data_IF_711923702320
#
_entry.id   IF_711923702320
#
_cell.length_a   1.000
_cell.length_b   1.000
_cell.length_c   1.000
_cell.angle_alpha   90.00
_cell.angle_beta   90.00
_cell.angle_gamma   90.00
#
_symmetry.space_group_name_H-M   'P 1'
#
loop_
_entity.id
_entity.type
_entity.pdbx_description
1 polymer ?
#
# COMPACT_ATOMS: atom_id res chain seq x y z
N UNK A 1 -30.19 2.04 -3.31
CA UNK A 1 -29.20 1.72 -2.64
C UNK A 1 -29.05 0.29 -3.97
N UNK A 2 -28.16 0.31 -4.82
CA UNK A 2 -27.47 -0.74 -5.79
C UNK A 2 -26.55 -0.98 -5.57
N UNK A 3 -26.43 -2.28 -3.96
CA UNK A 3 -25.74 -2.80 -3.77
C UNK A 3 -24.98 -3.47 -5.23
N UNK A 4 -24.06 -3.56 -5.42
CA UNK A 4 -23.29 -4.58 -6.31
C UNK A 4 -23.80 -6.05 -6.46
N UNK A 5 -23.91 -6.33 -7.40
CA UNK A 5 -23.91 -8.18 -7.87
C UNK A 5 -22.85 -8.39 -8.14
N UNK A 6 -22.12 -9.18 -7.57
CA UNK A 6 -20.75 -9.57 -7.04
C UNK A 6 -21.14 -10.93 -7.89
N UNK A 7 -21.65 -11.65 -8.53
CA UNK A 7 -22.29 -12.55 -9.03
C UNK A 7 -21.03 -13.33 -10.00
N UNK A 8 -20.41 -12.12 -10.86
CA UNK A 8 -19.57 -12.72 -11.56
C UNK A 8 -18.20 -13.74 -11.25
N UNK A 9 -17.75 -14.97 -11.34
CA UNK A 9 -17.05 -15.78 -11.30
C UNK A 9 -15.50 -15.25 -11.33
N UNK A 10 -15.02 -15.81 -10.45
CA UNK A 10 -13.28 -15.43 -10.85
C UNK A 10 -12.87 -16.04 -11.69
N UNK A 11 -12.37 -15.66 -12.49
CA UNK A 11 -11.34 -15.80 -13.96
C UNK A 11 -10.58 -17.23 -13.55
N UNK A 12 -9.78 -17.60 -14.11
CA UNK A 12 -8.98 -18.81 -13.70
C UNK A 12 -7.55 -17.94 -13.28
N UNK A 13 -7.22 -16.73 -13.82
CA UNK A 13 -6.34 -16.16 -13.34
C UNK A 13 -6.75 -15.77 -11.77
N UNK A 14 -7.61 -15.15 -12.02
CA UNK A 14 -8.03 -14.91 -10.26
C UNK A 14 -8.12 -15.70 -9.35
N UNK A 15 -8.79 -17.00 -10.10
CA UNK A 15 -8.83 -17.73 -8.46
C UNK A 15 -7.20 -18.50 -8.51
N UNK A 16 -6.76 -18.68 -9.38
CA UNK A 16 -4.79 -19.22 -8.89
C UNK A 16 -4.32 -17.91 -7.99
N UNK A 17 -4.13 -16.67 -8.53
CA UNK A 17 -4.56 -15.48 -7.55
C UNK A 17 -5.03 -15.81 -5.64
N UNK A 18 -6.23 -16.29 -5.62
CA UNK A 18 -6.81 -16.46 -4.62
C UNK A 18 -6.44 -17.61 -3.92
N UNK A 19 -5.95 -18.74 -4.65
CA UNK A 19 -5.66 -20.10 -4.28
C UNK A 19 -4.05 -19.59 -3.18
N UNK A 20 -3.19 -19.54 -4.31
CA UNK A 20 -1.95 -18.69 -3.72
C UNK A 20 -2.30 -18.38 -2.34
N UNK A 21 -2.67 -16.98 -2.43
CA UNK A 21 -3.15 -15.54 -1.17
C UNK A 21 -3.58 -16.75 -0.12
N UNK A 22 -4.93 -17.70 -0.68
CA UNK A 22 -5.08 -18.66 0.95
C UNK A 22 -4.03 -19.42 1.58
N UNK A 23 -3.02 -19.88 0.44
CA UNK A 23 -2.00 -20.70 1.25
C UNK A 23 -1.20 -19.89 1.79
N UNK A 24 -1.30 -18.33 1.74
CA UNK A 24 -0.08 -18.12 2.16
C UNK A 24 -0.58 -17.48 3.41
N UNK A 25 -1.87 -16.82 3.66
CA UNK A 25 -2.62 -16.48 4.58
C UNK A 25 -2.81 -17.65 5.74
N UNK A 26 -3.03 -18.47 4.99
CA UNK A 26 -3.55 -19.84 5.78
C UNK A 26 -3.33 -19.73 7.48
N UNK A 27 -4.64 -19.93 8.68
CA UNK A 27 -4.33 -20.59 9.76
C UNK A 27 -2.81 -20.90 9.76
N UNK A 28 -1.94 -20.98 11.03
CA UNK A 28 -0.83 -21.57 10.90
C UNK A 28 0.25 -21.23 9.95
N UNK A 29 -0.06 -20.49 9.00
CA UNK A 29 0.77 -20.22 7.93
C UNK A 29 2.45 -19.52 8.59
N UNK A 30 3.46 -20.26 7.85
CA UNK A 30 4.31 -19.12 8.21
C UNK A 30 4.45 -17.64 8.26
N UNK A 31 3.82 -17.22 6.87
CA UNK A 31 3.59 -15.77 6.70
C UNK A 31 2.45 -15.35 7.38
N UNK A 32 1.33 -15.99 8.09
CA UNK A 32 0.61 -14.96 9.01
C UNK A 32 0.69 -15.26 10.63
N UNK A 33 1.96 -16.05 10.87
CA UNK A 33 2.60 -15.77 12.03
C UNK A 33 3.41 -14.67 11.95
N UNK A 34 3.90 -14.41 10.38
CA UNK A 34 4.97 -13.14 10.23
C UNK A 34 4.44 -11.93 10.81
N UNK A 35 2.83 -12.26 10.06
CA UNK A 35 1.96 -10.92 10.17
C UNK A 35 2.12 -10.29 11.57
N UNK A 36 1.21 -11.26 12.17
CA UNK A 36 0.58 -11.07 13.72
C UNK A 36 2.30 -10.58 14.91
N UNK A 37 3.17 -11.33 14.45
CA UNK A 37 4.53 -11.07 14.99
C UNK A 37 5.00 -9.26 14.61
N UNK A 38 5.22 -8.98 13.54
CA UNK A 38 4.91 -7.46 12.83
C UNK A 38 4.50 -6.57 13.55
N UNK A 39 2.52 -6.57 13.44
CA UNK A 39 2.05 -6.01 14.26
C UNK A 39 2.09 -5.62 16.20
N UNK A 40 2.65 -7.11 16.14
CA UNK A 40 3.03 -7.23 18.00
C UNK A 40 4.13 -5.97 18.35
N UNK A 41 5.77 -6.44 17.24
CA UNK A 41 6.62 -5.54 17.18
C UNK A 41 6.56 -3.86 17.00
N UNK A 42 5.43 -3.40 15.49
CA UNK A 42 5.05 -2.00 15.73
C UNK A 42 4.08 -1.42 16.87
N UNK A 43 3.58 -2.27 17.72
CA UNK A 43 2.53 -2.10 18.90
C UNK A 43 4.05 -1.64 19.96
N UNK A 44 5.01 -2.48 20.11
CA UNK A 44 6.05 -2.27 21.05
C UNK A 44 6.75 -1.12 20.76
N UNK A 45 6.84 -0.80 19.44
CA UNK A 45 7.19 0.35 19.10
C UNK A 45 6.66 1.82 19.03
N UNK A 46 5.28 1.56 18.90
CA UNK A 46 4.67 3.17 19.22
C UNK A 46 3.08 2.07 19.06
N UNK A 47 3.10 2.40 20.16
CA UNK A 47 1.84 1.70 21.12
C UNK A 47 0.73 2.57 20.60
N UNK A 48 0.87 3.70 20.16
CA UNK A 48 -0.75 4.69 19.95
C UNK A 48 -1.49 4.61 18.12
N UNK A 49 -2.61 3.82 18.13
CA UNK A 49 -2.92 3.52 17.54
C UNK A 49 -3.31 5.40 16.64
N UNK A 50 -2.62 5.70 15.93
CA UNK A 50 -3.03 7.04 15.38
C UNK A 50 -3.30 7.22 13.45
N UNK A 51 -4.39 7.87 12.89
CA UNK A 51 -3.96 7.71 11.27
C UNK A 51 -2.95 8.40 10.94
N UNK A 52 -2.55 7.27 10.20
CA UNK A 52 -1.40 7.94 9.26
C UNK A 52 -1.15 8.55 8.21
N UNK A 53 -0.44 9.68 8.58
CA UNK A 53 -0.91 11.62 7.89
C UNK A 53 0.36 11.30 6.44
N UNK A 54 -0.11 11.22 4.79
CA UNK A 54 0.46 11.30 4.12
C UNK A 54 0.44 12.76 3.50
N UNK A 55 1.52 13.00 2.86
CA UNK A 55 1.51 14.18 1.73
C UNK A 55 1.22 13.58 0.68
N UNK A 56 0.29 14.71 -0.51
CA UNK A 56 -0.16 14.20 -1.65
C UNK A 56 1.14 13.63 -2.58
N UNK A 57 1.95 14.41 -2.41
CA UNK A 57 3.04 14.03 -3.41
C UNK A 57 3.60 12.79 -3.61
N UNK A 58 3.48 12.22 -2.23
CA UNK A 58 3.73 10.48 -2.01
C UNK A 58 2.80 9.61 -2.98
N UNK A 59 2.00 10.25 -3.61
CA UNK A 59 0.85 9.55 -4.64
C UNK A 59 0.06 10.22 -5.73
N UNK A 60 0.30 11.00 -5.80
CA UNK A 60 0.16 11.97 -6.77
C UNK A 60 1.22 12.98 -7.11
N UNK A 61 1.59 12.84 -8.79
CA UNK A 61 2.30 14.18 -9.32
C UNK A 61 1.68 15.45 -9.76
N UNK A 62 2.15 15.90 -9.09
CA UNK A 62 1.86 17.53 -9.86
C UNK A 62 1.99 18.13 -11.59
N UNK A 63 3.02 17.19 -11.87
CA UNK A 63 2.91 17.16 -13.40
C UNK A 63 2.75 16.08 -13.88
N UNK A 64 1.44 15.71 -14.92
CA UNK A 64 1.19 15.28 -15.26
C UNK A 64 2.18 13.73 -16.17
N UNK A 65 2.36 12.57 -16.31
CA UNK A 65 3.37 11.97 -16.75
C UNK A 65 2.84 12.71 -18.51
N UNK A 66 3.81 12.86 -19.61
CA UNK A 66 3.52 12.80 -20.74
C UNK A 66 2.57 11.77 -21.50
N UNK A 67 1.78 12.33 -22.37
CA UNK A 67 0.45 11.39 -22.60
C UNK A 67 1.44 10.68 -23.96
N UNK A 68 2.33 11.24 -24.66
CA UNK A 68 3.18 10.02 -25.86
C UNK A 68 3.62 9.02 -25.00
N UNK A 69 3.89 8.73 -23.51
CA UNK A 69 4.56 7.56 -23.18
C UNK A 69 3.73 6.88 -22.33
N UNK A 70 2.67 7.17 -22.62
CA UNK A 70 1.48 6.20 -21.54
C UNK A 70 0.68 5.26 -22.63
N UNK A 71 0.15 4.44 -21.62
CA UNK A 71 -1.01 3.67 -22.71
C UNK A 71 -2.20 3.59 -21.91
N UNK A 72 -3.47 3.43 -21.89
CA UNK A 72 -4.19 2.15 -20.89
C UNK A 72 -3.97 0.53 -20.61
N UNK A 73 -2.99 0.66 -21.65
CA UNK A 73 -2.72 -1.15 -22.24
C UNK A 73 -1.01 -1.50 -21.22
N UNK A 74 -0.62 -0.09 -20.77
CA UNK A 74 0.68 -0.34 -19.95
C UNK A 74 0.71 0.05 -18.95
N UNK A 75 1.26 -0.24 -17.79
CA UNK A 75 1.78 0.99 -16.73
C UNK A 75 2.80 1.83 -16.96
N UNK A 76 3.04 3.23 -16.93
CA UNK A 76 3.57 4.10 -16.95
C UNK A 76 5.14 3.78 -16.61
N UNK A 77 6.12 4.19 -16.86
CA UNK A 77 7.77 3.46 -16.52
C UNK A 77 7.76 3.98 -15.09
N UNK A 78 8.54 3.29 -14.35
CA UNK A 78 8.55 3.21 -12.82
C UNK A 78 9.01 4.67 -12.12
N UNK A 79 9.97 5.04 -12.68
CA UNK A 79 10.81 6.24 -12.62
C UNK A 79 10.33 7.66 -12.70
N UNK A 80 8.87 7.89 -14.06
CA UNK A 80 7.88 8.27 -14.01
C UNK A 80 6.94 8.74 -13.01
N UNK A 81 6.74 7.62 -12.34
CA UNK A 81 5.21 7.30 -11.37
C UNK A 81 5.52 8.55 -10.24
N UNK A 82 4.81 8.35 -8.89
CA UNK A 82 4.97 9.15 -7.86
C UNK A 82 5.51 8.01 -7.13
N UNK A 83 6.11 8.59 -5.87
CA UNK A 83 6.61 7.19 -4.94
C UNK A 83 6.29 5.94 -4.39
N UNK A 84 4.42 6.57 -4.41
CA UNK A 84 4.26 5.18 -3.72
C UNK A 84 4.25 4.26 -4.54
N UNK A 85 3.45 4.05 -6.17
CA UNK A 85 3.67 3.32 -7.21
C UNK A 85 4.58 3.27 -8.32
N UNK A 86 5.87 4.13 -7.85
CA UNK A 86 7.44 4.05 -8.45
C UNK A 86 7.97 2.59 -7.14
N UNK A 87 7.95 2.61 -6.01
CA UNK A 87 8.37 1.62 -4.92
C UNK A 87 7.43 0.10 -5.08
N UNK A 88 6.49 0.05 -6.15
CA UNK A 88 5.16 -1.14 -5.80
C UNK A 88 5.73 -1.95 -6.50
N UNK A 89 5.82 -3.39 -6.03
CA UNK A 89 5.79 -4.82 -6.56
C UNK A 89 4.93 -5.52 -7.00
N UNK A 90 4.59 -6.27 -7.57
CA UNK A 90 3.52 -7.38 -7.00
C UNK A 90 3.93 -8.01 -6.10
N UNK A 91 5.22 -7.96 -5.34
CA UNK A 91 5.55 -8.67 -4.35
C UNK A 91 6.02 -8.07 -3.19
N UNK A 92 5.48 -6.88 -3.45
CA UNK A 92 6.48 -5.64 -3.01
C UNK A 92 6.53 -5.44 -1.23
N UNK A 93 7.68 -5.57 -1.19
CA UNK A 93 7.94 -4.96 0.57
C UNK A 93 8.39 -3.74 0.70
N UNK A 94 8.84 -3.19 -0.30
CA UNK A 94 9.21 -1.25 -0.15
C UNK A 94 7.98 -0.93 0.30
N UNK A 95 6.89 -0.67 -0.87
CA UNK A 95 5.79 -0.11 0.12
C UNK A 95 5.16 -0.24 1.52
N UNK A 96 5.17 -1.22 1.50
CA UNK A 96 4.49 -1.76 2.82
C UNK A 96 5.34 -1.20 4.03
N UNK A 97 7.10 -2.06 4.02
CA UNK A 97 7.90 -1.42 4.83
C UNK A 97 7.97 0.01 5.05
N UNK A 98 8.04 1.11 4.22
CA UNK A 98 7.99 2.54 3.67
C UNK A 98 6.69 3.33 4.77
N UNK A 99 5.48 2.75 4.53
CA UNK A 99 4.36 2.80 5.54
C UNK A 99 4.17 2.38 6.46
N UNK A 100 4.78 1.66 7.17
CA UNK A 100 5.32 0.79 8.00
C UNK A 100 6.07 1.62 9.34
N UNK A 101 7.28 2.16 8.75
CA UNK A 101 8.33 2.90 8.89
C UNK A 101 8.18 4.23 9.31
N UNK A 102 6.84 4.74 8.35
CA UNK A 102 6.14 6.42 8.42
C UNK A 102 5.61 5.98 9.66
N UNK A 103 4.66 5.60 9.75
CA UNK A 103 3.67 5.23 10.94
C UNK A 103 4.75 5.29 12.11
N UNK A 104 5.63 4.29 12.27
CA UNK A 104 6.39 4.82 13.41
C UNK A 104 7.62 5.72 13.77
N UNK A 105 7.96 6.66 13.02
CA UNK A 105 8.73 7.68 12.87
C UNK A 105 7.75 8.75 13.32
N UNK A 106 6.15 8.85 12.72
CA UNK A 106 5.30 9.90 13.35
C UNK A 106 4.88 9.50 14.77
N UNK A 107 4.43 8.02 15.21
CA UNK A 107 4.44 7.39 16.46
C UNK A 107 5.03 8.30 17.12
N UNK A 108 6.47 8.06 17.61
CA UNK A 108 7.64 8.39 18.27
C UNK A 108 7.78 10.20 18.33
N UNK A 109 7.39 10.96 17.11
CA UNK A 109 8.28 12.28 17.14
C UNK A 109 6.80 13.17 16.95
N UNK A 110 6.91 14.08 17.33
CA UNK A 110 5.78 15.53 17.72
C UNK A 110 5.64 15.81 16.16
N UNK A 111 4.76 16.24 16.13
CA UNK A 111 4.56 16.94 14.52
C UNK A 111 5.00 18.20 14.07
N UNK A 112 5.80 18.45 12.96
CA UNK A 112 6.63 19.64 12.88
C UNK A 112 7.87 19.26 12.95
N UNK A 113 8.42 18.18 14.12
CA UNK A 113 10.00 17.73 13.96
C UNK A 113 10.25 16.78 12.63
N UNK A 114 11.06 17.09 12.51
CA UNK A 114 12.41 15.88 11.94
C UNK A 114 11.90 14.33 12.72
N UNK A 115 11.06 13.36 11.68
CA UNK A 115 10.76 12.42 12.04
C UNK A 115 11.91 11.21 11.92
N UNK A 116 12.51 10.99 13.04
CA UNK A 116 13.92 10.19 13.79
C UNK A 116 13.19 9.22 13.98
N UNK A 117 14.15 7.99 12.95
CA UNK A 117 12.96 6.21 13.53
C UNK A 117 14.47 5.72 15.19
N UNK A 118 13.85 4.72 15.38
CA UNK A 118 14.53 4.45 16.51
C UNK A 118 15.82 3.79 16.35
N UNK A 119 16.75 3.47 16.83
CA UNK A 119 17.48 3.15 17.15
C UNK A 119 17.48 1.60 17.18
N UNK A 120 17.44 1.28 16.30
CA UNK A 120 17.45 -0.61 16.07
C UNK A 120 18.12 -0.88 15.07
N UNK A 121 18.51 -2.73 15.25
CA UNK A 121 19.67 -3.43 14.27
C UNK A 121 18.76 -3.50 13.39
N UNK A 122 19.41 -3.59 11.84
CA UNK A 122 18.64 -4.22 10.72
C UNK A 122 17.73 -5.59 11.27
N UNK A 123 18.69 -6.39 11.85
CA UNK A 123 17.96 -8.21 12.39
C UNK A 123 18.86 -8.22 13.70
N UNK A 124 17.91 -8.50 14.94
CA UNK A 124 18.20 -8.37 16.24
C UNK A 124 19.48 -10.27 15.94
N UNK A 125 20.01 -10.01 17.09
CA UNK A 125 20.86 -11.02 17.39
C UNK A 125 20.07 -11.21 18.94
N UNK A 126 19.83 -12.12 19.62
CA UNK A 126 18.82 -12.71 20.80
C UNK A 126 17.90 -11.56 21.54
N UNK A 127 16.48 -12.23 21.10
CA UNK A 127 15.22 -11.38 21.42
C UNK A 127 14.67 -10.10 21.43
N UNK A 128 15.73 -9.32 21.03
CA UNK A 128 15.62 -7.75 20.90
C UNK A 128 14.09 -7.70 19.48
N UNK A 129 14.25 -6.11 19.16
CA UNK A 129 13.62 -5.97 18.00
C UNK A 129 14.88 -5.67 17.06
N UNK A 130 14.21 -6.19 15.73
CA UNK A 130 15.49 -5.57 14.54
C UNK A 130 14.14 -4.85 13.45
N UNK A 131 14.65 -4.33 12.50
CA UNK A 131 13.69 -3.52 11.03
C UNK A 131 13.28 -5.11 10.33
N UNK A 132 14.14 -5.99 10.33
CA UNK A 132 13.50 -7.57 9.97
C UNK A 132 11.76 -7.38 10.68
N UNK A 133 11.94 -7.27 11.85
CA UNK A 133 10.99 -7.67 12.51
C UNK A 133 9.19 -6.65 12.42
N UNK A 134 9.61 -5.52 12.11
CA UNK A 134 8.43 -4.60 11.14
C UNK A 134 7.82 -5.06 9.91
N UNK A 135 8.49 -6.04 9.17
CA UNK A 135 8.09 -6.31 7.91
C UNK A 135 7.68 -7.99 7.82
N UNK A 136 6.44 -8.34 7.79
CA UNK A 136 5.99 -9.79 7.38
C UNK A 136 6.85 -10.21 6.25
N UNK A 137 7.01 -11.46 6.10
CA UNK A 137 7.83 -12.47 5.56
C UNK A 137 7.18 -13.72 5.03
N UNK A 138 7.15 -14.04 4.01
CA UNK A 138 6.61 -15.47 3.87
C UNK A 138 8.32 -16.33 3.88
N UNK A 139 9.13 -15.89 4.49
CA UNK A 139 10.43 -16.50 4.63
C UNK A 139 10.29 -18.01 5.31
N UNK A 140 10.42 -19.39 4.66
CA UNK A 140 10.52 -20.58 5.86
C UNK A 140 11.84 -21.01 5.64
N UNK A 141 12.05 -21.77 6.30
CA UNK A 141 13.55 -22.01 6.24
C UNK A 141 13.70 -23.25 5.01
N UNK A 142 14.98 -23.15 4.38
CA UNK A 142 15.16 -24.40 3.13
C UNK A 142 16.57 -24.66 3.24
N UNK A 143 16.76 -26.06 3.42
CA UNK A 143 17.82 -27.04 3.49
C UNK A 143 17.66 -28.64 3.16
N UNK A 144 17.55 -28.83 2.49
CA UNK A 144 18.36 -30.32 2.59
C UNK A 144 19.11 -30.39 1.41
N UNK A 145 20.81 -29.85 1.76
CA UNK A 145 22.01 -29.90 1.19
C UNK A 145 22.94 -28.68 1.84
N UNK A 146 23.72 -28.35 1.26
CA UNK A 146 25.03 -28.07 1.77
C UNK A 146 24.82 -25.86 1.55
N UNK A 147 23.88 -25.74 1.67
CA UNK A 147 23.31 -24.30 2.10
C UNK A 147 21.88 -24.09 2.95
N UNK A 148 22.98 -24.35 4.47
CA UNK A 148 21.69 -23.35 5.30
C UNK A 148 21.48 -22.17 5.55
N UNK A 149 20.46 -21.71 4.67
CA UNK A 149 20.21 -20.36 4.77
C UNK A 149 19.06 -19.88 6.00
N UNK A 150 19.29 -19.66 6.95
CA UNK A 150 18.17 -19.38 8.10
C UNK A 150 16.93 -18.19 7.62
N UNK A 151 16.00 -18.24 7.83
CA UNK A 151 14.84 -17.49 8.07
C UNK A 151 15.38 -16.00 8.38
N UNK A 152 16.01 -15.68 8.95
CA UNK A 152 16.36 -14.50 9.50
C UNK A 152 17.46 -14.32 8.21
N UNK A 153 18.53 -15.01 8.00
CA UNK A 153 19.22 -14.60 6.60
C UNK A 153 18.39 -13.86 5.49
N UNK A 154 17.53 -14.99 4.70
CA UNK A 154 16.29 -14.50 4.29
C UNK A 154 15.85 -12.72 4.57
N UNK A 155 15.04 -12.97 5.79
CA UNK A 155 14.58 -11.21 6.37
C UNK A 155 15.22 -10.55 5.44
N UNK A 156 16.35 -10.80 6.23
CA UNK A 156 17.95 -9.69 6.17
C UNK A 156 18.14 -9.31 4.60
N UNK A 157 18.24 -10.33 3.93
CA UNK A 157 18.38 -9.70 2.57
C UNK A 157 17.37 -8.65 1.97
N UNK A 158 15.95 -9.54 2.16
CA UNK A 158 14.68 -9.27 1.66
C UNK A 158 14.87 -7.28 1.82
N UNK A 159 14.94 -7.32 3.49
CA UNK A 159 15.24 -5.98 3.76
C UNK A 159 16.21 -5.09 3.37
N UNK A 160 17.30 -5.23 2.95
CA UNK A 160 18.72 -4.75 2.27
C UNK A 160 17.96 -4.20 0.69
N UNK A 161 17.28 -5.16 0.32
CA UNK A 161 16.36 -5.04 -1.28
C UNK A 161 15.70 -3.83 -1.26
N UNK A 162 14.82 -3.99 -0.02
CA UNK A 162 13.65 -3.13 0.22
C UNK A 162 14.46 -1.50 0.27
N UNK A 163 15.34 -1.52 1.44
CA UNK A 163 16.01 0.09 1.36
C UNK A 163 16.90 0.33 0.40
N UNK A 164 17.53 -0.61 -0.45
CA UNK A 164 18.27 -0.18 -1.38
C UNK A 164 17.12 0.71 -2.80
N UNK A 165 16.00 -0.28 -2.67
CA UNK A 165 14.68 0.58 -3.52
C UNK A 165 14.22 1.85 -2.76
N UNK A 166 13.94 1.59 -1.78
CA UNK A 166 13.36 3.22 -0.92
C UNK A 166 14.46 4.11 -0.79
N UNK A 167 16.51 4.00 -1.28
CA UNK A 167 17.48 5.38 -1.50
C UNK A 167 17.33 5.33 -3.02
N UNK A 168 17.07 4.26 -3.73
CA UNK A 168 16.98 4.31 -5.19
C UNK A 168 15.49 5.56 -5.60
N UNK A 169 14.65 5.12 -4.82
CA UNK A 169 13.70 6.62 -4.89
C UNK A 169 13.62 7.56 -4.25
N UNK A 170 14.81 7.75 -3.58
CA UNK A 170 14.94 8.91 -3.08
C UNK A 170 14.06 9.13 -0.62
N UNK A 171 13.40 7.80 -0.88
CA UNK A 171 12.45 7.92 0.33
C UNK A 171 13.46 7.47 1.20
N UNK A 172 14.14 6.76 1.38
CA UNK A 172 15.49 6.80 2.65
C UNK A 172 16.74 7.41 1.99
N UNK A 173 17.74 7.69 2.94
CA UNK A 173 19.14 8.02 3.38
C UNK A 173 19.76 6.87 3.43
N UNK A 174 20.86 5.83 2.82
CA UNK A 174 21.97 5.39 3.48
C UNK A 174 23.14 5.60 4.11
N UNK A 175 24.13 5.13 4.77
CA UNK A 175 24.77 5.43 5.40
C UNK A 175 26.00 5.49 4.85
N UNK A 176 26.87 5.91 4.22
CA UNK A 176 28.36 5.13 3.72
C UNK A 176 28.33 4.75 2.09
N UNK A 177 29.58 4.13 1.88
CA UNK A 177 29.55 3.72 0.00
C UNK A 177 29.08 2.60 -0.25
N UNK A 178 28.44 2.53 -1.42
CA UNK A 178 27.86 1.34 -1.81
C UNK A 178 29.02 -0.17 -1.18
N UNK A 179 29.78 -0.21 -1.27
CA UNK A 179 30.54 -1.86 -1.04
C UNK A 179 31.10 -2.04 0.41
N UNK A 180 30.43 -0.99 1.32
CA UNK A 180 30.73 -1.05 2.83
C UNK A 180 30.12 -1.85 3.70
N UNK A 181 30.45 -2.61 4.45
CA UNK A 181 29.22 -3.64 5.35
C UNK A 181 28.75 -2.84 6.31
N UNK A 182 27.43 -2.84 6.70
CA UNK A 182 27.26 -1.71 7.39
C UNK A 182 26.36 -0.55 6.91
N UNK A 183 26.41 -0.39 5.30
CA UNK A 183 25.67 0.85 4.69
C UNK A 183 23.54 1.02 4.97
N UNK A 184 23.52 -0.06 5.53
CA UNK A 184 22.17 -0.05 5.32
C UNK A 184 21.71 0.20 7.10
N UNK A 185 22.64 0.06 7.99
CA UNK A 185 22.24 0.30 9.45
C UNK A 185 22.18 1.99 9.86
N UNK A 186 21.38 2.10 10.36
CA UNK A 186 20.88 3.49 10.60
C UNK A 186 20.52 4.18 9.48
N UNK A 187 19.90 3.88 8.71
CA UNK A 187 18.98 4.50 7.70
C UNK A 187 18.54 6.01 8.32
N UNK A 188 18.21 7.01 7.13
CA UNK A 188 17.14 8.15 7.76
C UNK A 188 16.08 8.29 6.59
N UNK A 189 14.51 8.65 7.29
CA UNK A 189 13.71 8.99 6.18
C UNK A 189 14.12 10.89 5.58
N UNK A 190 13.22 10.53 4.47
CA UNK A 190 13.74 11.64 3.44
C UNK A 190 12.00 12.23 2.77
N UNK A 191 11.99 13.20 2.83
CA UNK A 191 10.90 13.76 2.12
C UNK A 191 9.37 12.28 1.34
N UNK A 192 8.36 12.55 1.49
CA UNK A 192 8.04 11.69 0.68
C UNK A 192 7.64 11.82 -0.58
N UNK A 193 7.79 12.86 -0.97
CA UNK A 193 7.82 13.27 -2.64
C UNK A 193 8.98 12.77 -3.60
N UNK A 194 9.81 12.28 -2.58
CA UNK A 194 10.91 11.70 -3.44
C UNK A 194 11.65 13.09 -3.88
N UNK A 195 12.59 12.60 -4.75
CA UNK A 195 13.74 14.19 -5.08
C UNK A 195 12.38 15.02 -5.55
N UNK A 196 12.56 16.26 -4.94
CA UNK A 196 11.50 16.99 -4.66
C UNK A 196 12.55 18.30 -5.98
N UNK A 197 13.76 18.18 -5.44
CA UNK A 197 14.60 19.77 -6.15
C UNK A 197 16.00 19.10 -6.39
N UNK A 198 16.95 19.39 -7.46
CA UNK A 198 18.36 19.33 -7.59
C UNK A 198 19.10 19.66 -6.56
N UNK A 199 19.07 19.71 -5.41
CA UNK A 199 19.62 20.04 -4.55
C UNK A 199 20.02 18.75 -3.76
N UNK A 200 20.30 19.15 -1.81
CA UNK A 200 20.61 18.08 -0.91
C UNK A 200 19.15 17.22 -0.81
N UNK A 201 18.94 16.29 -0.64
CA UNK A 201 17.35 15.24 -0.03
C UNK A 201 16.59 15.77 1.27
N UNK A 202 15.72 15.99 1.05
CA UNK A 202 15.07 16.96 2.05
C UNK A 202 14.94 16.14 3.18
N UNK A 203 15.27 15.91 4.28
CA UNK A 203 14.54 15.29 5.49
C UNK A 203 13.41 14.94 5.85
N UNK A 204 12.68 13.66 6.25
CA UNK A 204 11.67 13.31 6.39
C UNK A 204 11.21 14.56 7.65
N UNK A 205 10.23 15.18 8.08
CA UNK A 205 9.00 15.88 9.24
C UNK A 205 8.00 15.24 8.95
N UNK A 206 7.32 15.00 10.29
CA UNK A 206 6.44 14.63 10.49
C UNK A 206 5.05 15.72 10.27
N UNK A 207 4.27 15.07 9.26
CA UNK A 207 3.39 16.13 8.91
C UNK A 207 2.21 16.62 9.76
N UNK A 208 1.86 17.66 9.73
CA UNK A 208 1.48 18.76 10.83
C UNK A 208 0.12 18.67 10.03
N UNK A 209 -0.96 19.64 11.18
CA UNK A 209 -2.24 19.92 10.78
C UNK A 209 -2.69 20.71 10.30
N UNK A 210 -1.46 21.68 9.91
CA UNK A 210 -1.81 22.49 8.46
C UNK A 210 -0.92 22.61 7.22
N UNK A 211 -0.03 21.08 7.35
CA UNK A 211 -0.03 20.73 5.39
C UNK A 211 -0.90 20.60 5.11
N UNK A 212 -0.96 21.57 4.02
CA UNK A 212 -2.36 21.76 3.21
C UNK A 212 -2.26 20.59 2.05
N UNK A 213 -1.66 20.11 1.69
CA UNK A 213 -1.47 19.03 1.03
C UNK A 213 -1.23 17.46 1.30
N UNK A 214 -2.01 16.98 2.44
CA UNK A 214 -1.80 16.19 3.46
C UNK A 214 -2.96 14.96 3.37
N UNK A 215 -3.03 13.94 3.53
CA UNK A 215 -4.76 13.22 3.59
C UNK A 215 -3.90 12.16 4.75
N UNK A 216 -5.33 11.38 5.42
CA UNK A 216 -4.99 10.29 6.09
C UNK A 216 -5.11 8.64 5.66
N UNK A 217 -5.38 8.29 6.36
CA UNK A 217 -4.75 6.94 6.52
C UNK A 217 -6.19 6.25 8.00
N UNK A 218 -7.07 5.52 7.69
CA UNK A 218 -7.10 5.24 9.13
C UNK A 218 -6.41 4.78 10.05
N UNK A 219 -6.40 4.64 11.19
CA UNK A 219 -5.35 4.11 12.32
C UNK A 219 -5.37 2.24 11.57
N UNK A 220 -6.51 1.85 11.56
CA UNK A 220 -7.08 0.35 11.70
C UNK A 220 -5.98 0.05 10.50
N UNK A 221 -5.00 0.55 9.36
CA UNK A 221 -4.42 0.40 7.96
C UNK A 221 -3.36 -0.28 8.90
N UNK A 222 -2.97 0.46 9.70
CA UNK A 222 -1.57 -0.25 10.27
C UNK A 222 -1.66 -1.08 11.41
N UNK A 223 -2.46 -0.84 12.24
CA UNK A 223 -2.80 -1.28 13.73
C UNK A 223 -3.23 -2.91 13.47
N UNK A 224 -4.42 -2.91 12.54
CA UNK A 224 -5.33 -4.48 12.24
C UNK A 224 -4.58 -5.24 11.08
N UNK A 225 -3.01 -4.86 10.79
CA UNK A 225 -2.08 -5.44 9.79
C UNK A 225 -2.84 -5.25 8.55
N UNK A 226 -3.78 -4.87 7.92
CA UNK A 226 -3.91 -4.33 6.54
C UNK A 226 -2.84 -4.17 5.60
N UNK A 227 -1.26 -2.94 6.15
CA UNK A 227 -0.43 -2.89 5.42
C UNK A 227 0.24 -4.32 5.09
N UNK A 228 0.08 -5.31 6.06
CA UNK A 228 0.91 -6.47 5.46
C UNK A 228 0.40 -7.16 4.53
N UNK A 229 -0.97 -7.59 5.02
CA UNK A 229 -1.82 -8.09 3.85
C UNK A 229 -2.42 -8.39 2.66
N UNK A 230 -2.46 -6.76 2.28
CA UNK A 230 -2.62 -6.11 0.69
C UNK A 230 -1.33 -6.12 0.02
N UNK A 231 -1.92 -6.36 -1.28
CA UNK A 231 -1.16 -5.84 -2.09
C UNK A 231 -0.89 -4.79 -2.51
N UNK A 232 0.18 -4.46 -3.10
CA UNK A 232 0.30 -2.84 -3.57
C UNK A 232 -0.13 -2.46 -4.39
N UNK A 233 -0.76 -3.14 -5.34
CA UNK A 233 -2.25 -2.35 -6.07
C UNK A 233 -3.12 -1.90 -5.25
N UNK A 234 -3.55 -2.91 -4.24
CA UNK A 234 -4.64 -2.73 -3.49
C UNK A 234 -4.31 -1.33 -2.51
N UNK A 235 -3.06 -1.65 -1.92
CA UNK A 235 -2.70 -0.13 -0.92
C UNK A 235 -2.77 1.21 -1.99
N UNK A 236 -2.66 1.10 -3.15
CA UNK A 236 -2.13 2.27 -3.84
C UNK A 236 -3.58 2.91 -4.07
N UNK A 237 -4.58 1.82 -4.31
CA UNK A 237 -5.92 2.25 -4.64
C UNK A 237 -6.47 3.36 -3.71
N UNK A 238 -6.12 2.37 -2.30
CA UNK A 238 -6.72 3.33 -0.76
C UNK A 238 -5.97 4.55 -0.80
N UNK A 239 -4.61 4.38 -1.32
CA UNK A 239 -3.69 5.66 -1.01
C UNK A 239 -4.31 7.33 -1.89
N UNK A 240 -4.82 6.29 -3.06
CA UNK A 240 -5.56 6.99 -4.40
C UNK A 240 -6.53 7.44 -3.49
N UNK A 241 -7.91 6.81 -3.46
CA UNK A 241 -9.09 7.16 -2.45
C UNK A 241 -8.73 8.16 -1.52
N UNK A 242 -7.80 7.71 -0.90
CA UNK A 242 -7.84 8.73 0.51
C UNK A 242 -7.40 10.25 0.42
N UNK A 243 -6.81 10.19 -0.56
CA UNK A 243 -6.05 11.51 -1.38
C UNK A 243 -7.01 12.41 -2.41
N UNK A 244 -7.82 11.95 -2.42
CA UNK A 244 -8.94 12.38 -3.67
C UNK A 244 -8.77 13.45 -4.63
N UNK A 245 -7.50 13.81 -4.52
CA UNK A 245 -6.88 14.52 -5.45
C UNK A 245 -7.21 14.82 -7.05
N UNK A 246 -7.33 15.72 -7.45
CA UNK A 246 -7.89 16.20 -8.82
C UNK A 246 -9.53 14.62 -9.26
N UNK A 247 -9.61 13.99 -8.03
CA UNK A 247 -10.85 13.75 -8.57
C UNK A 247 -12.33 15.10 -8.99
N UNK A 248 -13.02 14.47 -9.61
CA UNK A 248 -14.53 15.12 -9.48
C UNK A 248 -14.95 16.07 -7.97
N UNK A 249 -14.92 17.31 -8.24
CA UNK A 249 -15.29 17.92 -6.52
C UNK A 249 -17.12 18.17 -6.81
N UNK A 250 -17.64 18.24 -6.24
CA UNK A 250 -19.39 18.67 -6.01
C UNK A 250 -19.14 20.22 -6.42
N UNK A 251 -19.42 20.34 -7.99
CA UNK A 251 -19.58 21.92 -8.54
C UNK A 251 -20.88 21.85 -8.91
N UNK A 252 -22.10 22.64 -8.04
CA UNK A 252 -23.16 22.82 -8.32
C UNK A 252 -24.06 21.90 -7.74
N UNK A 253 -25.13 21.95 -8.51
CA UNK A 253 -26.29 20.84 -8.33
C UNK A 253 -25.90 19.45 -8.94
N UNK A 254 -24.91 19.46 -10.03
CA UNK A 254 -24.74 18.89 -11.19
C UNK A 254 -23.32 17.32 -10.66
N UNK A 255 -23.07 17.41 -9.86
CA UNK A 255 -21.70 16.21 -9.00
C UNK A 255 -22.49 15.33 -8.00
N UNK A 256 -23.10 14.08 -8.55
CA UNK A 256 -23.78 12.97 -8.06
C UNK A 256 -22.37 12.61 -7.48
N UNK A 257 -22.10 13.50 -5.47
CA UNK A 257 -20.53 12.63 -4.98
C UNK A 257 -21.73 12.96 -3.77
N UNK A 258 -21.59 11.99 -2.98
CA UNK A 258 -21.96 12.04 -1.41
C UNK A 258 -20.80 12.62 -0.60
N UNK A 259 -20.81 12.83 0.80
CA UNK A 259 -19.59 13.54 1.35
C UNK A 259 -18.77 11.95 1.42
N UNK A 260 -17.65 12.53 1.38
CA UNK A 260 -16.30 11.12 1.41
C UNK A 260 -16.06 10.89 0.14
N UNK A 261 -17.15 10.41 -0.99
CA UNK A 261 -16.96 10.21 -2.38
C UNK A 261 -15.60 11.23 -3.17
N UNK A 262 -15.02 9.94 -3.85
CA UNK A 262 -14.27 10.88 -4.76
C UNK A 262 -14.72 9.71 -6.13
N UNK A 263 -14.51 10.59 -7.11
CA UNK A 263 -14.95 10.13 -8.81
C UNK A 263 -13.41 10.54 -9.07
N UNK A 264 -12.62 9.56 -9.73
CA UNK A 264 -10.75 9.69 -10.29
C UNK A 264 -11.11 9.24 -11.82
N UNK A 265 -11.01 10.50 -12.80
CA UNK A 265 -10.85 9.85 -13.82
C UNK A 265 -10.11 8.66 -14.36
N UNK A 266 -10.24 8.18 -15.35
CA UNK A 266 -9.01 7.33 -16.12
C UNK A 266 -7.91 7.77 -16.08
N UNK A 267 -7.96 8.92 -16.96
CA UNK A 267 -6.55 9.67 -17.21
C UNK A 267 -6.13 10.28 -16.23
N UNK A 268 -6.18 11.00 -15.31
CA UNK A 268 -5.58 11.46 -14.14
C UNK A 268 -4.69 10.32 -13.32
N UNK A 269 -6.20 8.96 -12.95
CA UNK A 269 -5.21 7.51 -12.26
C UNK A 269 -3.80 7.09 -13.12
N UNK A 270 -4.19 7.25 -14.04
CA UNK A 270 -3.17 6.94 -15.20
C UNK A 270 -1.86 7.63 -15.44
N UNK A 271 -1.91 9.41 -15.25
CA UNK A 271 -0.79 9.80 -15.81
C UNK A 271 -0.24 10.18 -13.94
N UNK A 272 -1.16 11.15 -13.33
CA UNK A 272 -0.66 11.57 -11.84
C UNK A 272 -0.19 10.52 -10.56
N UNK A 273 -1.47 9.62 -10.58
CA UNK A 273 -1.12 8.31 -9.59
C UNK A 273 -0.20 6.84 -10.35
N UNK A 274 -0.15 7.09 -11.64
CA UNK A 274 0.77 5.76 -12.14
C UNK A 274 -0.10 4.45 -12.18
N UNK A 275 -1.06 4.86 -11.97
CA UNK A 275 -2.32 3.29 -11.78
C UNK A 275 -3.05 3.07 -13.19
N UNK A 276 -2.58 2.04 -14.00
CA UNK A 276 -3.21 1.77 -14.74
C UNK A 276 -4.42 0.71 -14.63
N UNK A 277 -5.21 0.24 -15.72
CA UNK A 277 -6.56 -0.01 -15.34
C UNK A 277 -6.70 -1.61 -14.97
N UNK A 278 -5.81 -2.31 -15.47
CA UNK A 278 -5.81 -3.26 -14.81
C UNK A 278 -5.71 -3.84 -13.06
N UNK A 279 -4.68 -3.14 -12.49
CA UNK A 279 -4.69 -3.57 -10.95
C UNK A 279 -6.03 -2.61 -10.23
N UNK A 280 -6.36 -1.00 -11.20
CA UNK A 280 -7.24 -0.48 -11.01
C UNK A 280 -8.41 -1.57 -10.89
N UNK A 281 -9.00 -2.23 -11.81
CA UNK A 281 -9.95 -2.80 -11.52
C UNK A 281 -10.11 -3.93 -10.66
N UNK A 282 -9.14 -4.88 -10.73
CA UNK A 282 -8.87 -5.35 -9.52
C UNK A 282 -8.65 -5.76 -7.90
N UNK A 283 -7.96 -4.15 -8.19
CA UNK A 283 -8.04 -4.05 -6.51
C UNK A 283 -9.27 -3.22 -6.51
N UNK A 284 -9.62 -2.40 -7.34
CA UNK A 284 -11.61 -2.03 -6.69
C UNK A 284 -12.30 -3.13 -5.85
N UNK A 285 -12.40 -4.04 -7.28
CA UNK A 285 -12.91 -5.20 -6.64
C UNK A 285 -12.83 -5.83 -5.19
N UNK A 286 -11.59 -6.39 -5.08
CA UNK A 286 -11.00 -7.12 -4.12
C UNK A 286 -11.34 -6.44 -2.72
N UNK A 287 -10.73 -4.94 -2.62
CA UNK A 287 -10.79 -4.00 -1.32
C UNK A 287 -12.27 -3.62 -1.35
N UNK A 288 -13.39 -4.12 -2.23
CA UNK A 288 -14.65 -4.02 -1.67
C UNK A 288 -15.36 -4.78 -1.11
N UNK A 289 -14.89 -6.19 -1.40
CA UNK A 289 -15.13 -7.90 -0.93
C UNK A 289 -14.32 -7.28 0.41
N UNK A 290 -13.20 -7.00 0.91
CA UNK A 290 -12.78 -6.93 1.99
C UNK A 290 -12.93 -5.71 3.10
N UNK A 291 -14.49 -5.03 2.50
CA UNK A 291 -15.53 -3.86 2.79
C UNK A 291 -14.35 -2.54 3.60
N UNK A 292 -13.27 -2.47 2.46
CA UNK A 292 -12.20 -1.24 2.77
C UNK A 292 -12.58 0.05 1.82
N UNK A 293 -13.69 -0.44 0.44
CA UNK A 293 -13.87 0.61 -0.71
C UNK A 293 -15.33 0.48 -0.42
N UNK A 294 -15.79 1.79 -0.39
CA UNK A 294 -17.34 1.55 -0.89
C UNK A 294 -17.15 1.93 -2.07
N UNK A 295 -17.90 1.01 -3.46
CA UNK A 295 -18.12 1.56 -4.57
C UNK A 295 -19.67 1.83 -5.01
N UNK A 296 -19.95 2.89 -5.60
CA UNK A 296 -21.22 3.30 -5.87
C UNK A 296 -21.29 3.73 -7.64
N UNK A 297 -22.04 2.56 -8.23
CA UNK A 297 -21.77 2.56 -9.73
C UNK A 297 -23.02 3.81 -10.28
N UNK A 298 -22.67 4.66 -11.11
CA UNK A 298 -23.97 4.84 -11.70
C UNK A 298 -23.89 5.06 -13.65
N UNK A 299 -25.05 4.40 -13.92
CA UNK A 299 -25.69 4.39 -15.48
C UNK A 299 -25.14 2.55 -15.43
N UNK A 300 -24.77 1.64 -14.84
CA UNK A 300 -24.73 0.41 -15.08
C UNK A 300 -25.82 0.24 -14.58
N UNK A 301 -25.62 -1.43 -15.59
CA UNK A 301 -26.86 -2.61 -15.31
C UNK A 301 -26.28 -3.37 -14.15
N UNK A 302 -26.85 -3.94 -13.74
CA UNK A 302 -26.88 -5.10 -12.64
C UNK A 302 -25.65 -6.17 -13.15
N UNK A 303 -25.24 -6.20 -14.77
CA UNK A 303 -24.37 -7.17 -15.08
C UNK A 303 -22.48 -6.76 -15.14
N UNK A 304 -22.62 -5.04 -14.44
CA UNK A 304 -21.65 -4.02 -14.76
C UNK A 304 -21.42 -3.24 -15.49
N UNK A 305 -22.24 -3.74 -16.90
CA UNK A 305 -21.99 -3.48 -18.30
C UNK A 305 -23.20 -2.16 -18.62
N UNK A 306 -22.32 -1.04 -19.23
CA UNK A 306 -23.38 -0.21 -19.52
C UNK A 306 -23.13 0.28 -21.09
N UNK A 307 -23.99 0.98 -21.75
CA UNK A 307 -24.06 1.88 -23.06
C UNK A 307 -22.93 2.64 -23.04
N UNK A 308 -22.26 2.86 -24.05
CA UNK A 308 -21.17 3.78 -24.20
C UNK A 308 -21.25 5.36 -23.85
N UNK A 309 -22.53 5.61 -23.98
CA UNK A 309 -22.52 6.85 -23.71
C UNK A 309 -22.83 7.12 -22.26
N UNK A 310 -23.02 6.23 -21.44
CA UNK A 310 -23.77 6.10 -19.86
C UNK A 310 -22.43 5.93 -18.58
N UNK A 311 -21.74 5.58 -19.43
CA UNK A 311 -20.49 5.31 -18.49
C UNK A 311 -19.69 6.31 -17.20
N UNK A 312 -20.54 6.56 -16.25
CA UNK A 312 -20.06 7.56 -15.12
C UNK A 312 -19.07 7.17 -14.72
N UNK A 313 -18.12 7.58 -14.05
CA UNK A 313 -16.92 7.60 -13.04
C UNK A 313 -17.11 6.74 -11.83
N UNK A 314 -16.30 5.63 -11.28
CA UNK A 314 -17.01 5.40 -9.97
C UNK A 314 -16.91 6.12 -8.75
N UNK A 315 -18.16 6.37 -8.10
CA UNK A 315 -17.85 6.73 -6.50
C UNK A 315 -17.24 5.56 -5.68
N UNK A 316 -15.92 6.48 -5.09
CA UNK A 316 -15.54 5.47 -4.30
C UNK A 316 -15.26 6.39 -2.68
N UNK A 317 -14.98 5.86 -1.85
CA UNK A 317 -14.93 5.87 -0.34
C UNK A 317 -13.94 5.24 0.40
N UNK A 318 -13.16 5.16 1.43
CA UNK A 318 -13.12 4.42 2.48
C UNK A 318 -14.02 3.94 3.09
N UNK A 319 -14.50 2.51 3.55
CA UNK A 319 -15.07 2.49 4.67
C UNK A 319 -13.90 2.19 5.81
N UNK A 320 -14.36 3.57 6.50
CA UNK A 320 -13.75 3.26 8.21
C UNK A 320 -13.92 2.09 8.50
N UNK A 321 -14.92 1.90 8.45
CA UNK A 321 -14.88 0.75 9.77
C UNK A 321 -14.33 -0.84 8.80
N UNK A 322 -14.20 -1.16 7.82
CA UNK A 322 -13.84 -2.13 7.49
C UNK A 322 -12.15 -1.92 7.95
N UNK A 323 -11.28 -1.08 8.57
CA UNK A 323 -10.27 -0.83 9.14
C UNK A 323 -10.30 -1.53 10.20
N UNK A 324 -11.31 -1.39 11.25
CA UNK A 324 -10.86 -1.82 12.61
C UNK A 324 -10.92 -3.63 12.72
N UNK A 325 -11.97 -3.84 11.45
CA UNK A 325 -11.24 -5.79 11.91
C UNK A 325 -9.85 -6.39 11.62
N UNK A 326 -9.65 -7.22 12.26
CA UNK A 326 -8.32 -7.66 11.95
C UNK A 326 -8.12 -8.20 10.15
N UNK A 327 -7.60 -7.71 9.90
CA UNK A 327 -6.96 -8.03 8.78
C UNK A 327 -7.21 -9.49 8.14
N UNK A 328 -6.52 -10.61 8.86
CA UNK A 328 -6.07 -12.00 8.65
C UNK A 328 -7.40 -12.38 8.64
N UNK A 329 -7.96 -12.16 9.56
CA UNK A 329 -9.39 -12.91 9.32
C UNK A 329 -10.36 -12.78 8.41
N UNK A 330 -10.37 -11.35 8.48
CA UNK A 330 -11.24 -10.68 7.16
C UNK A 330 -10.81 -11.17 5.80
N UNK A 331 -9.74 -11.29 5.39
CA UNK A 331 -9.07 -11.66 4.11
C UNK A 331 -9.18 -13.21 3.89
N UNK A 332 -9.28 -13.61 5.13
CA UNK A 332 -9.06 -15.96 5.03
C UNK A 332 -10.79 -15.68 4.49
N UNK A 333 -11.65 -15.62 5.18
CA UNK A 333 -12.90 -15.38 5.50
C UNK A 333 -13.56 -14.83 3.94
N UNK A 334 -13.63 -14.08 3.24
CA UNK A 334 -13.31 -13.47 1.70
C UNK A 334 -12.53 -13.77 0.67
N UNK A 335 -11.69 -14.40 0.91
CA UNK A 335 -11.22 -15.09 -0.15
C UNK A 335 -11.39 -16.92 0.10
N UNK A 336 -11.87 -17.44 1.27
CA UNK A 336 -12.36 -18.77 1.19
C UNK A 336 -13.97 -18.98 0.44
N UNK A 337 -14.99 -17.75 0.71
CA UNK A 337 -15.80 -17.89 0.35
C UNK A 337 -15.71 -17.10 -1.17
N UNK A 338 -15.22 -16.51 -2.11
CA UNK A 338 -15.16 -16.85 -3.16
C UNK A 338 -14.42 -17.45 -4.11
N UNK A 339 -13.92 -18.46 -3.35
CA UNK A 339 -13.19 -20.06 -3.74
C UNK A 339 -14.47 -20.84 -4.10
N UNK A 340 -14.99 -20.79 -2.86
CA UNK A 340 -16.11 -21.72 -2.54
C UNK A 340 -17.30 -21.43 -3.61
N UNK A 341 -17.26 -20.51 -4.05
CA UNK A 341 -18.32 -20.04 -5.21
C UNK A 341 -18.05 -21.35 -6.19
N UNK A 342 -19.43 -21.70 -6.81
CA UNK A 342 -18.88 -22.72 -7.85
C UNK A 342 -19.07 -21.92 -9.39
N UNK A 343 -18.04 -22.53 -10.04
CA UNK A 343 -17.62 -22.23 -11.68
C UNK A 343 -19.21 -22.76 -12.03
N UNK A 344 -19.63 -21.74 -13.11
CA UNK A 344 -20.46 -21.93 -14.12
C UNK A 344 -20.23 -22.23 -14.79
#
# INVERSE_FOLDING_TARGET
>A
MNSLDWSRQLTSKERKSFEHRAHLLGPGSPYSRSVTAAMRRRDDLAPAGRDLVLRQDYVYLRKPIDSAVVSDRAAPPRELRPSATRISSSQGSALRFHLAVLDIAQATNKRGNRGRLPELPLAAFSGGIGWTDVLASAAVESGAGSDLSTVRDKKFRTLRSVLRTLDDAKLVGLHGPARKNGRHEGFTLRHEGGPQNEGDPIPYVVPTGRDVAAFSLPAGFITNGWVHVLADSEINLLLMVASGRAGLFPWGDSADLAPGEVAIPAEVRLRHYGIHRDPFSVARKTLAWFGLLTVREIGRHDDGRAQDDERKLHRLSLDVAGFERDALTVLRDQIQQQLARPAR
#
